data_IF_102458821102
#
_entry.id   IF_102458821102
#
_cell.length_a   1.000
_cell.length_b   1.000
_cell.length_c   1.000
_cell.angle_alpha   90.00
_cell.angle_beta   90.00
_cell.angle_gamma   90.00
#
_symmetry.space_group_name_H-M   'P 1'
#
loop_
_entity.id
_entity.type
_entity.pdbx_description
1 polymer ?
#
# COMPACT_ATOMS: atom_id res chain seq x y z
N UNK A 1 2.30 -8.76 20.35
CA UNK A 1 2.66 -7.03 20.20
C UNK A 1 1.16 -6.77 19.65
N UNK A 2 0.68 -5.41 19.19
CA UNK A 2 0.17 -4.93 18.43
C UNK A 2 0.80 -4.75 16.63
N UNK A 3 0.12 -5.44 15.92
CA UNK A 3 0.73 -5.51 14.44
C UNK A 3 0.74 -4.12 13.43
N UNK A 4 -0.98 -3.70 13.78
CA UNK A 4 -1.15 -2.03 13.09
C UNK A 4 -2.14 -1.85 13.48
N UNK A 5 -2.77 -0.77 13.39
CA UNK A 5 -3.99 0.45 13.11
C UNK A 5 -4.35 0.51 12.07
N UNK A 6 -5.62 0.00 11.49
CA UNK A 6 -5.60 0.62 9.81
C UNK A 6 -7.39 1.96 10.11
N UNK A 7 -7.07 3.07 9.29
CA UNK A 7 -7.78 3.67 8.96
C UNK A 7 -8.61 3.70 7.34
N UNK A 8 -9.94 3.66 7.00
CA UNK A 8 -10.51 3.63 6.34
C UNK A 8 -10.20 5.09 5.83
N UNK A 9 -10.17 5.20 4.39
CA UNK A 9 -10.37 6.59 3.74
C UNK A 9 -11.45 6.21 2.13
N UNK A 10 -11.59 6.86 1.61
CA UNK A 10 -13.14 7.17 1.19
C UNK A 10 -12.69 6.25 0.07
N UNK A 11 -11.43 6.29 -0.96
CA UNK A 11 -11.14 5.70 -2.19
C UNK A 11 -9.52 5.29 -2.32
N UNK A 12 -9.17 4.82 -3.47
CA UNK A 12 -7.61 4.64 -3.90
C UNK A 12 -6.94 5.99 -3.92
N UNK A 13 -7.74 7.00 -4.21
CA UNK A 13 -7.07 8.66 -4.61
C UNK A 13 -6.50 8.61 -3.38
N UNK A 14 -7.39 8.60 -1.90
CA UNK A 14 -7.44 9.17 -1.01
C UNK A 14 -6.21 8.10 0.01
N UNK A 15 -5.72 6.36 -0.51
CA UNK A 15 -5.01 5.75 -0.43
C UNK A 15 -3.22 6.38 -0.66
N UNK A 16 -3.34 6.69 -2.10
CA UNK A 16 -2.58 7.61 -2.90
C UNK A 16 -2.19 8.62 -2.51
N UNK A 17 -2.98 9.63 -2.33
CA UNK A 17 -2.91 11.04 -1.70
C UNK A 17 -2.35 11.23 -0.61
N UNK A 18 -3.18 10.52 0.48
CA UNK A 18 -2.94 10.63 1.54
C UNK A 18 -1.55 9.57 2.00
N UNK A 19 -0.99 9.21 1.51
CA UNK A 19 0.39 8.27 1.73
C UNK A 19 1.31 8.94 1.24
N UNK A 20 1.02 9.81 -0.13
CA UNK A 20 2.12 10.88 -0.68
C UNK A 20 2.49 11.86 0.62
N UNK A 21 1.13 12.41 1.11
CA UNK A 21 1.40 13.33 2.18
C UNK A 21 2.16 12.25 3.34
N UNK A 22 1.89 11.48 3.75
CA UNK A 22 2.50 11.25 4.86
C UNK A 22 4.57 10.93 4.68
N UNK A 23 4.62 10.29 3.27
CA UNK A 23 5.88 10.14 2.40
C UNK A 23 6.57 11.43 3.03
N UNK A 24 6.17 12.85 2.61
CA UNK A 24 6.35 13.99 2.44
C UNK A 24 6.73 14.50 4.34
N UNK A 25 5.97 13.87 4.79
CA UNK A 25 5.97 14.29 6.29
C UNK A 25 7.34 13.59 6.72
N UNK A 26 8.17 12.65 5.88
CA UNK A 26 9.13 11.99 6.39
C UNK A 26 8.82 11.24 7.24
N UNK A 27 7.88 10.24 6.94
CA UNK A 27 7.69 8.54 7.76
C UNK A 27 8.06 8.23 6.47
N UNK A 28 8.75 6.43 7.34
CA UNK A 28 8.68 5.32 5.95
C UNK A 28 7.50 4.32 5.98
N UNK A 29 7.61 3.80 4.82
CA UNK A 29 6.89 3.17 4.41
C UNK A 29 7.19 1.86 4.51
N UNK A 30 6.40 0.85 5.56
CA UNK A 30 7.52 -0.37 5.41
C UNK A 30 6.69 -1.45 4.60
N UNK A 31 5.26 -1.01 3.43
CA UNK A 31 4.99 -2.02 2.38
C UNK A 31 3.68 -0.92 1.71
N UNK A 32 3.78 -1.08 0.57
CA UNK A 32 2.62 -0.16 -0.51
C UNK A 32 2.71 1.23 -1.53
N UNK A 33 2.14 1.07 -1.99
CA UNK A 33 0.66 1.28 -2.05
C UNK A 33 0.60 -0.46 -2.57
N UNK A 34 -0.36 -0.85 -2.16
CA UNK A 34 -0.16 -1.91 -2.64
C UNK A 34 -2.29 -2.99 -2.51
N UNK A 35 -2.21 -4.07 -2.81
CA UNK A 35 -3.87 -4.43 -3.10
C UNK A 35 -3.88 -6.21 -2.27
N UNK A 36 -4.89 -6.44 -0.90
CA UNK A 36 -4.82 -7.56 -1.14
C UNK A 36 -5.36 -8.16 -1.20
N UNK A 37 -5.52 -9.84 -1.71
CA UNK A 37 -6.42 -10.57 -2.28
C UNK A 37 -7.33 -11.03 -1.26
N UNK A 38 -7.17 -11.46 0.05
CA UNK A 38 -8.24 -11.42 0.92
C UNK A 38 -9.42 -10.63 0.91
N UNK A 39 -8.93 -9.54 1.51
CA UNK A 39 -9.47 -8.56 1.59
C UNK A 39 -10.42 -7.29 0.75
N UNK A 40 -9.41 -7.95 -0.61
CA UNK A 40 -9.96 -6.78 -1.59
C UNK A 40 -9.60 -5.19 -1.20
N UNK A 41 -9.01 -4.82 -0.17
CA UNK A 41 -8.60 -3.46 0.09
C UNK A 41 -7.36 -2.90 -0.96
N UNK A 42 -7.29 -2.21 -1.31
CA UNK A 42 -5.95 -1.24 -1.45
C UNK A 42 -5.60 -0.57 -0.40
N UNK A 43 -4.30 -0.82 0.56
CA UNK A 43 -3.69 -0.70 1.55
C UNK A 43 -2.17 0.43 1.21
N UNK A 44 -1.88 0.97 2.45
CA UNK A 44 -0.62 1.59 2.30
C UNK A 44 -0.40 1.35 3.90
N UNK A 45 1.06 0.55 4.09
CA UNK A 45 1.47 0.69 5.20
C UNK A 45 2.48 1.62 5.90
N UNK A 46 2.50 2.55 7.16
CA UNK A 46 3.59 2.99 7.16
C UNK A 46 4.40 2.67 8.65
N UNK A 47 5.13 2.54 8.80
CA UNK A 47 6.14 2.70 10.28
C UNK A 47 5.61 4.10 10.99
N UNK A 48 4.92 3.49 12.39
CA UNK A 48 4.55 4.87 13.12
C UNK A 48 5.64 5.01 14.07
N UNK A 49 6.02 6.12 14.60
CA UNK A 49 7.43 6.32 15.72
C UNK A 49 6.73 5.96 17.34
N UNK A 50 5.36 5.81 17.05
CA UNK A 50 4.46 5.76 18.44
C UNK A 50 4.46 3.94 18.83
N UNK A 51 4.78 3.11 17.75
CA UNK A 51 4.70 1.47 17.31
C UNK A 51 3.92 1.09 16.82
N UNK A 52 4.32 -0.05 16.61
CA UNK A 52 2.77 -0.75 15.42
C UNK A 52 2.63 -0.15 13.70
N UNK A 53 2.33 -0.58 12.75
CA UNK A 53 2.58 -0.04 11.56
C UNK A 53 0.53 0.94 11.42
N UNK A 54 1.07 2.15 10.91
CA UNK A 54 -0.35 3.00 10.78
C UNK A 54 -0.75 2.18 9.27
N UNK A 55 -2.01 1.63 8.93
CA UNK A 55 -2.84 1.14 7.19
C UNK A 55 -3.62 2.59 6.90
N UNK A 56 -3.54 3.25 6.07
CA UNK A 56 -4.47 3.46 4.89
C UNK A 56 -5.46 2.83 3.91
N UNK A 57 -6.22 2.17 3.81
CA UNK A 57 -7.15 1.23 3.55
C UNK A 57 -8.20 1.66 2.37
N UNK A 58 -8.65 1.16 1.46
CA UNK A 58 -9.93 1.69 1.27
C UNK A 58 -10.77 0.37 0.26
N UNK A 59 -11.85 0.05 -0.40
CA UNK A 59 -12.52 -0.95 -1.31
C UNK A 59 -12.07 -2.36 -0.86
N UNK A 60 -12.81 -2.17 0.97
CA UNK A 60 -12.28 -3.66 1.09
C UNK A 60 -14.17 -4.08 0.87
N UNK A 61 -13.89 -5.95 0.95
CA UNK A 61 -15.30 -6.48 1.15
C UNK A 61 -16.47 -6.13 2.14
N UNK A 62 -17.15 -6.09 2.05
CA UNK A 62 -18.74 -5.73 3.05
C UNK A 62 -19.05 -7.11 2.85
N UNK A 63 -19.23 -7.77 4.23
CA UNK A 63 -19.76 -8.81 4.20
C UNK A 63 -21.27 -9.04 4.64
N UNK A 64 -22.16 -9.57 4.11
CA UNK A 64 -23.31 -9.63 4.07
C UNK A 64 -23.41 -10.83 5.49
N UNK A 65 -25.26 -11.53 5.74
CA UNK A 65 -25.04 -12.51 6.45
C UNK A 65 -25.24 -13.90 5.69
N UNK A 66 -24.87 -14.05 4.27
CA UNK A 66 -24.85 -14.64 2.90
C UNK A 66 -23.16 -15.13 3.11
N UNK A 67 -22.67 -14.10 3.56
CA UNK A 67 -21.28 -14.50 3.13
C UNK A 67 -20.26 -15.77 4.05
N UNK A 68 -19.94 -16.68 3.57
CA UNK A 68 -19.16 -17.73 3.24
C UNK A 68 -17.58 -17.95 3.86
N UNK A 69 -17.12 -17.92 4.61
CA UNK A 69 -15.83 -18.11 5.15
C UNK A 69 -14.86 -19.23 4.29
N UNK A 70 -13.99 -18.53 3.65
CA UNK A 70 -12.50 -18.69 2.39
C UNK A 70 -11.35 -19.20 3.65
N UNK A 71 -11.14 -20.83 3.16
CA UNK A 71 -9.27 -21.09 3.61
C UNK A 71 -8.67 -20.56 2.46
N UNK A 72 -7.18 -20.48 3.13
CA UNK A 72 -6.01 -19.97 2.25
C UNK A 72 -4.87 -20.63 2.86
N UNK A 73 -4.61 -20.91 1.73
CA UNK A 73 -2.75 -21.01 2.45
C UNK A 73 -2.05 -20.16 2.59
N UNK A 74 -1.05 -20.07 3.29
CA UNK A 74 0.05 -18.60 3.14
C UNK A 74 0.50 -18.86 2.23
N UNK A 75 1.04 -17.41 1.72
CA UNK A 75 1.83 -17.41 0.52
C UNK A 75 2.19 -15.41 0.20
N UNK A 76 3.10 -15.70 -0.58
CA UNK A 76 3.56 -14.07 -0.83
C UNK A 76 2.41 -13.55 -1.62
N UNK A 77 1.67 -14.61 -2.67
CA UNK A 77 0.75 -14.10 -3.24
C UNK A 77 -0.67 -13.87 -2.68
N UNK A 78 -0.68 -14.77 -1.72
CA UNK A 78 -2.09 -14.47 -0.87
C UNK A 78 -1.88 -13.30 -0.23
N UNK A 79 -0.67 -12.85 0.48
CA UNK A 79 -0.94 -11.95 1.26
C UNK A 79 -0.91 -10.55 0.10
N UNK A 80 -0.12 -10.37 -0.97
CA UNK A 80 -0.20 -9.10 -1.75
C UNK A 80 -0.27 -9.48 -3.25
N UNK A 81 -1.60 -8.86 -4.09
CA UNK A 81 -1.78 -8.93 -5.02
C UNK A 81 -0.36 -8.79 -6.14
N UNK A 82 -0.46 -7.11 -5.45
CA UNK A 82 1.25 -6.46 -5.65
C UNK A 82 1.43 -5.31 -5.16
N UNK A 83 2.36 -5.13 -4.10
CA UNK A 83 2.93 -4.17 -3.41
C UNK A 83 4.10 -3.39 -3.88
N UNK A 84 4.79 -2.27 -3.39
CA UNK A 84 5.77 -1.57 -3.90
C UNK A 84 6.52 -1.75 -2.11
N UNK A 85 7.48 -2.65 -2.42
CA UNK A 85 8.31 -2.22 -1.19
C UNK A 85 9.18 -1.15 -0.91
N UNK A 86 9.41 -0.99 0.08
CA UNK A 86 9.93 0.85 0.47
C UNK A 86 9.16 1.86 -0.26
N UNK A 87 7.56 1.84 -0.89
CA UNK A 87 7.14 2.47 -1.24
C UNK A 87 7.45 3.78 -2.28
N UNK A 88 6.39 4.52 -2.02
CA UNK A 88 6.76 5.94 -2.96
C UNK A 88 7.18 6.93 -2.15
N UNK A 89 8.54 7.62 -3.14
CA UNK A 89 8.55 8.75 -2.15
C UNK A 89 7.61 10.24 -2.66
N UNK A 90 7.44 10.58 -1.57
CA UNK A 90 6.52 11.98 -1.48
C UNK A 90 6.65 13.27 -2.55
N UNK A 91 7.91 12.94 -3.12
CA UNK A 91 8.64 14.24 -3.65
C UNK A 91 8.36 13.86 -4.97
N UNK A 92 9.62 12.76 -5.77
CA UNK A 92 9.40 12.19 -6.93
C UNK A 92 8.59 11.45 -7.38
N UNK A 93 7.82 10.90 -6.82
CA UNK A 93 6.87 10.33 -7.01
C UNK A 93 7.17 8.57 -8.24
N UNK A 94 8.39 8.43 -7.56
CA UNK A 94 9.23 7.07 -8.23
C UNK A 94 9.33 5.94 -6.15
N UNK A 95 9.35 4.87 -6.82
CA UNK A 95 9.41 4.28 -6.02
C UNK A 95 11.08 4.61 -5.71
N UNK A 96 11.15 4.39 -4.10
CA UNK A 96 12.19 4.53 -3.33
C UNK A 96 13.50 2.97 -3.49
N UNK A 97 14.43 3.45 -3.55
CA UNK A 97 15.51 2.69 -3.82
C UNK A 97 15.87 2.18 -5.09
N UNK A 98 14.99 2.79 -6.01
CA UNK A 98 15.34 2.46 -7.52
C UNK A 98 15.82 3.33 -8.25
N UNK A 99 17.02 3.41 -8.78
CA UNK A 99 17.98 4.41 -9.57
C UNK A 99 16.91 5.59 -10.30
N UNK A 100 17.41 6.40 -10.79
CA UNK A 100 16.92 8.04 -11.26
C UNK A 100 16.14 7.37 -12.52
N UNK A 101 14.76 7.63 -12.97
CA UNK A 101 14.97 7.04 -14.41
C UNK A 101 16.09 7.83 -15.83
N UNK A 102 16.04 6.67 -16.34
CA UNK A 102 17.01 7.22 -17.29
C UNK A 102 17.03 8.68 -18.34
N UNK A 103 15.64 9.14 -17.93
CA UNK A 103 15.55 10.09 -18.69
C UNK A 103 14.59 10.10 -19.94
N UNK A 104 15.02 9.02 -20.68
CA UNK A 104 14.00 8.31 -22.02
C UNK A 104 13.15 8.16 -21.34
N UNK A 105 11.95 8.62 -22.22
CA UNK A 105 10.56 8.66 -22.41
C UNK A 105 10.22 7.03 -22.74
N UNK A 106 9.34 5.98 -22.37
CA UNK A 106 9.44 4.95 -23.06
C UNK A 106 8.99 4.35 -24.57
N UNK A 107 8.67 6.09 -25.26
CA UNK A 107 8.26 6.22 -26.50
C UNK A 107 9.55 6.50 -27.71
N UNK A 108 11.06 6.82 -26.74
CA UNK A 108 12.62 7.00 -27.45
C UNK A 108 12.66 6.22 -28.00
N UNK A 109 12.54 5.80 -29.27
CA UNK A 109 13.07 4.55 -29.87
C UNK A 109 14.40 4.11 -29.25
N UNK A 110 14.37 2.79 -28.91
CA UNK A 110 15.86 2.32 -28.54
C UNK A 110 17.13 2.40 -30.10
#
# INVERSE_FOLDING_TARGET
GLNHVAFTVRDIHEVFGGGMHISRCGWDTQLGPGRHPVSSAYFWYFKNPAGALVEYYADEDQLTADWQPREFEPGPTVFAEWAIDGGLDGNTRRQKGVGPADGKFLTDKK
#
